data_IF_510625859864
#
_entry.id   IF_510625859864
#
_cell.length_a   1.000
_cell.length_b   1.000
_cell.length_c   1.000
_cell.angle_alpha   90.00
_cell.angle_beta   90.00
_cell.angle_gamma   90.00
#
_symmetry.space_group_name_H-M   'P 1'
#
loop_
_entity.id
_entity.type
_entity.pdbx_description
1 polymer ?
#
# COMPACT_ATOMS: atom_id res chain seq x y z
N UNK A 1 -77.32 13.34 55.43
CA UNK A 1 -77.19 12.13 56.37
C UNK A 1 -75.80 11.70 56.54
N UNK A 2 -75.07 11.02 58.00
CA UNK A 2 -74.37 11.20 58.16
C UNK A 2 -72.93 12.12 57.63
N UNK A 3 -72.33 12.51 59.12
CA UNK A 3 -70.66 13.66 59.50
C UNK A 3 -70.01 11.86 59.43
N UNK A 4 -68.71 12.42 58.97
CA UNK A 4 -67.35 11.55 59.69
C UNK A 4 -66.65 12.45 60.11
N UNK A 5 -66.12 12.45 61.33
CA UNK A 5 -65.01 13.43 62.18
C UNK A 5 -64.18 12.66 62.23
N UNK A 6 -62.83 13.45 61.32
CA UNK A 6 -61.16 13.05 61.92
C UNK A 6 -60.59 14.21 62.51
N UNK A 7 -59.88 14.50 63.44
CA UNK A 7 -59.00 15.84 64.37
C UNK A 7 -57.29 15.33 63.61
N UNK A 8 -56.87 16.42 63.76
CA UNK A 8 -55.42 16.40 64.26
C UNK A 8 -54.81 15.76 63.54
N UNK A 9 -52.98 16.38 63.29
CA UNK A 9 -51.43 16.47 63.71
C UNK A 9 -51.14 17.36 62.65
N UNK A 10 -50.31 19.01 62.98
CA UNK A 10 -49.19 19.08 62.47
C UNK A 10 -47.91 18.55 63.03
N UNK A 11 -47.14 18.03 62.29
CA UNK A 11 -45.79 18.19 62.45
C UNK A 11 -44.63 18.66 61.40
N UNK A 12 -44.52 19.79 61.66
CA UNK A 12 -43.28 20.83 61.17
C UNK A 12 -42.44 19.63 60.82
N UNK A 13 -41.83 19.11 59.58
CA UNK A 13 -40.48 18.74 58.94
C UNK A 13 -39.73 19.66 58.41
N UNK A 14 -38.98 20.46 59.07
CA UNK A 14 -37.80 20.50 58.45
C UNK A 14 -37.43 20.19 57.19
N UNK A 15 -37.24 20.70 56.51
CA UNK A 15 -36.01 20.40 54.92
C UNK A 15 -35.18 21.37 54.83
N UNK A 16 -34.24 21.12 55.97
CA UNK A 16 -32.90 21.73 55.89
C UNK A 16 -32.39 21.40 54.05
N UNK A 17 -32.19 22.28 53.08
CA UNK A 17 -31.88 22.17 51.35
C UNK A 17 -30.58 22.28 51.55
N UNK A 18 -29.64 21.23 52.27
CA UNK A 18 -28.18 21.39 51.68
C UNK A 18 -27.75 21.61 50.10
N UNK A 19 -27.52 22.97 49.73
CA UNK A 19 -27.51 23.04 48.60
C UNK A 19 -26.38 23.37 48.43
N UNK A 20 -26.13 21.91 47.78
CA UNK A 20 -24.24 21.84 47.77
C UNK A 20 -24.22 22.89 46.80
N UNK A 21 -22.67 23.50 47.49
CA UNK A 21 -22.16 24.80 46.84
C UNK A 21 -22.44 24.50 45.22
N UNK A 22 -22.76 25.11 44.24
CA UNK A 22 -22.65 25.45 42.80
C UNK A 22 -21.19 24.76 42.43
N UNK A 23 -21.44 23.90 41.41
CA UNK A 23 -19.92 23.90 40.78
C UNK A 23 -19.39 25.41 40.30
N UNK A 24 -18.51 25.74 40.66
CA UNK A 24 -17.57 27.04 40.36
C UNK A 24 -16.94 25.80 39.21
N UNK A 25 -17.17 26.15 37.70
CA UNK A 25 -15.86 25.75 36.64
C UNK A 25 -14.66 26.46 37.05
N UNK A 26 -14.12 26.24 36.95
CA UNK A 26 -13.00 26.47 37.02
C UNK A 26 -12.78 27.73 36.23
N UNK A 27 -12.54 28.98 36.14
CA UNK A 27 -12.59 29.89 34.73
C UNK A 27 -11.37 29.88 34.18
N UNK A 28 -10.98 28.97 33.02
CA UNK A 28 -9.71 28.70 32.50
C UNK A 28 -9.82 29.70 31.66
N UNK A 29 -8.58 30.91 31.54
CA UNK A 29 -7.67 31.42 30.45
C UNK A 29 -7.51 30.75 29.53
N UNK A 30 -8.03 29.52 28.86
CA UNK A 30 -7.60 28.64 27.81
C UNK A 30 -8.95 28.66 27.01
N UNK A 31 -8.21 29.21 25.91
CA UNK A 31 -9.47 29.21 23.96
C UNK A 31 -9.40 28.03 24.18
N UNK A 32 -11.02 27.61 24.09
CA UNK A 32 -10.87 26.40 23.57
C UNK A 32 -11.06 26.29 21.84
N UNK A 33 -10.75 25.27 21.02
CA UNK A 33 -10.70 25.06 19.49
C UNK A 33 -11.55 25.35 18.79
N UNK A 34 -11.07 26.06 17.62
CA UNK A 34 -12.40 26.95 17.08
C UNK A 34 -12.35 25.59 15.59
N UNK A 35 -13.23 25.49 14.92
CA UNK A 35 -13.49 25.07 13.68
C UNK A 35 -12.84 25.26 12.61
N UNK A 36 -12.51 26.67 13.21
CA UNK A 36 -11.79 27.49 11.72
C UNK A 36 -10.53 27.41 12.06
N UNK A 37 -9.66 26.60 13.09
CA UNK A 37 -8.37 26.28 13.59
C UNK A 37 -7.87 24.95 13.29
N UNK A 38 -9.21 24.01 13.25
CA UNK A 38 -9.12 22.54 12.84
C UNK A 38 -8.67 22.45 11.44
N UNK A 39 -10.29 22.96 10.82
CA UNK A 39 -10.31 22.90 9.12
C UNK A 39 -8.75 23.19 8.37
N UNK A 40 -8.09 24.06 8.59
CA UNK A 40 -6.72 24.60 8.14
C UNK A 40 -5.11 23.51 8.52
N UNK A 41 -5.76 22.45 10.31
CA UNK A 41 -5.13 22.04 10.42
C UNK A 41 -3.93 22.90 11.27
N UNK A 42 -4.57 23.70 11.64
CA UNK A 42 -3.22 24.64 11.97
C UNK A 42 -2.62 23.88 13.49
N UNK A 43 -3.35 22.91 14.04
CA UNK A 43 -2.50 21.86 15.22
C UNK A 43 -2.11 20.89 14.97
N UNK A 44 -1.52 20.46 13.21
CA UNK A 44 -1.01 19.64 12.57
C UNK A 44 0.30 18.62 13.25
N UNK A 45 0.41 18.14 13.53
CA UNK A 45 1.32 17.34 13.97
C UNK A 45 2.36 17.44 12.54
N UNK A 46 3.87 18.60 12.76
CA UNK A 46 4.97 18.01 11.88
C UNK A 46 5.55 17.31 12.26
N UNK A 47 6.06 15.97 11.28
CA UNK A 47 5.98 15.15 11.44
C UNK A 47 7.55 14.67 10.76
N UNK A 48 8.49 14.17 11.09
CA UNK A 48 9.77 14.19 10.69
C UNK A 48 9.84 13.75 9.23
N UNK A 49 10.20 14.39 8.27
CA UNK A 49 10.05 14.63 6.93
C UNK A 49 11.34 14.16 6.02
N UNK A 50 12.39 13.40 7.22
CA UNK A 50 13.44 12.57 6.67
C UNK A 50 13.09 11.48 6.03
N UNK A 51 14.03 10.46 5.44
CA UNK A 51 14.03 9.41 4.49
C UNK A 51 15.43 9.10 4.50
N UNK A 52 15.94 7.85 5.24
CA UNK A 52 17.12 7.51 4.92
C UNK A 52 17.22 7.21 3.73
N UNK A 53 18.62 7.30 3.30
CA UNK A 53 19.79 7.10 1.60
C UNK A 53 20.37 5.57 2.20
N UNK A 54 21.50 6.03 3.33
CA UNK A 54 22.21 4.67 3.33
C UNK A 54 22.48 4.93 5.01
N UNK A 55 23.21 4.27 5.90
CA UNK A 55 23.82 4.21 6.97
C UNK A 55 24.16 5.60 7.65
N UNK A 56 24.39 6.41 6.65
CA UNK A 56 25.06 7.48 6.94
C UNK A 56 24.28 8.95 5.94
N UNK A 57 23.41 8.87 5.51
CA UNK A 57 23.18 9.85 4.58
C UNK A 57 21.56 9.68 4.87
N UNK A 58 20.97 10.74 4.81
CA UNK A 58 19.18 11.52 5.11
C UNK A 58 18.68 12.65 3.67
N UNK A 59 17.93 11.86 3.42
CA UNK A 59 17.08 13.43 2.65
C UNK A 59 16.13 13.61 3.29
N UNK A 60 16.34 15.10 3.37
CA UNK A 60 15.17 15.67 4.32
C UNK A 60 14.65 17.14 3.09
N UNK A 61 13.29 17.65 3.82
CA UNK A 61 12.62 18.55 2.71
C UNK A 61 13.07 19.81 3.77
N UNK A 62 14.09 20.84 3.06
CA UNK A 62 14.33 22.27 3.83
C UNK A 62 13.74 23.37 2.92
N UNK A 63 13.03 24.48 3.52
CA UNK A 63 12.00 25.48 2.23
C UNK A 63 11.73 24.88 1.02
N UNK A 64 11.41 24.16 1.09
CA UNK A 64 10.80 23.54 -0.62
C UNK A 64 11.78 21.66 -1.19
N UNK A 65 12.58 22.33 -1.11
CA UNK A 65 14.50 21.82 -1.47
C UNK A 65 14.56 20.65 -1.01
N UNK A 66 14.73 19.65 -1.61
CA UNK A 66 15.45 18.34 -0.96
C UNK A 66 17.05 18.33 -0.70
N UNK A 67 17.51 18.18 0.45
CA UNK A 67 18.41 18.27 1.04
C UNK A 67 19.22 16.68 1.05
N UNK A 68 20.10 16.66 0.76
CA UNK A 68 21.24 15.48 1.62
C UNK A 68 21.88 15.98 2.53
N UNK A 69 21.87 14.95 3.94
CA UNK A 69 22.57 15.39 4.94
C UNK A 69 23.49 13.93 5.03
N UNK A 70 24.67 14.32 5.51
CA UNK A 70 25.22 12.97 5.95
C UNK A 70 25.41 13.28 7.47
N UNK A 71 25.01 12.45 8.17
CA UNK A 71 24.40 12.80 9.75
C UNK A 71 25.97 12.68 10.35
N UNK A 72 27.08 12.00 10.36
CA UNK A 72 28.22 11.45 10.59
C UNK A 72 29.05 12.62 10.81
N UNK A 73 29.15 14.12 10.09
CA UNK A 73 30.08 14.84 9.91
C UNK A 73 28.93 16.05 9.80
N UNK A 74 27.63 16.29 9.37
CA UNK A 74 26.70 17.32 9.36
C UNK A 74 26.88 18.30 8.22
N UNK A 75 27.51 17.63 7.32
CA UNK A 75 27.50 18.50 5.90
C UNK A 75 26.39 17.87 4.80
N UNK A 76 26.11 18.85 4.32
CA UNK A 76 24.13 19.07 3.77
C UNK A 76 24.67 19.45 2.17
N UNK A 77 24.21 19.28 1.23
CA UNK A 77 23.96 19.50 0.12
C UNK A 77 22.54 19.70 -0.64
N UNK A 78 22.01 20.41 -0.95
CA UNK A 78 20.88 20.59 -1.84
C UNK A 78 21.18 20.04 -3.40
N UNK A 79 19.96 18.94 -3.46
CA UNK A 79 20.33 17.74 -4.02
C UNK A 79 19.02 18.11 -5.47
N UNK A 80 17.90 18.67 -5.07
CA UNK A 80 17.14 19.22 -6.26
C UNK A 80 16.38 20.35 -5.48
N UNK A 81 16.32 21.68 -6.19
CA UNK A 81 15.61 23.04 -5.80
C UNK A 81 14.37 22.83 -6.40
N UNK A 82 13.85 23.95 -5.51
CA UNK A 82 12.30 24.17 -5.65
C UNK A 82 11.87 25.08 -7.63
N UNK A 83 12.63 25.10 -7.63
CA UNK A 83 12.56 25.92 -9.41
C UNK A 83 12.83 25.03 -9.56
N UNK A 84 13.38 24.00 -10.14
CA UNK A 84 13.70 22.77 -10.77
C UNK A 84 12.25 21.90 -10.63
N UNK A 85 11.87 21.72 -9.39
CA UNK A 85 10.32 20.96 -9.53
C UNK A 85 9.09 21.75 -9.64
N UNK A 86 9.44 23.42 -9.99
CA UNK A 86 8.51 23.78 -9.93
C UNK A 86 8.30 23.57 -11.97
N UNK A 87 8.61 23.42 -12.74
CA UNK A 87 8.70 22.95 -13.96
C UNK A 87 7.69 21.12 -14.20
N UNK A 88 7.44 20.54 -13.15
CA UNK A 88 6.83 18.70 -12.77
C UNK A 88 5.96 19.80 -11.16
N UNK A 89 4.43 19.72 -12.16
CA UNK A 89 3.05 19.90 -11.11
C UNK A 89 3.00 19.14 -10.29
N UNK A 90 3.06 19.67 -9.03
CA UNK A 90 2.83 18.41 -7.48
C UNK A 90 3.64 17.56 -7.66
N UNK A 91 5.33 17.60 -7.90
CA UNK A 91 5.94 16.90 -7.76
C UNK A 91 6.84 16.06 -6.24
N UNK A 92 6.65 14.98 -6.44
CA UNK A 92 7.18 14.32 -5.12
C UNK A 92 8.40 13.42 -6.10
N UNK A 93 9.55 13.30 -5.43
CA UNK A 93 11.27 12.53 -5.92
C UNK A 93 10.79 11.32 -5.58
N UNK A 94 12.22 10.39 -5.85
CA UNK A 94 12.64 9.26 -5.21
C UNK A 94 13.92 9.08 -5.61
N UNK A 95 15.11 9.48 -5.14
CA UNK A 95 16.70 9.21 -5.55
C UNK A 95 16.61 8.08 -5.82
N UNK A 96 17.72 7.76 -6.93
CA UNK A 96 18.23 6.68 -7.10
C UNK A 96 19.36 6.25 -6.95
N UNK A 97 19.30 4.97 -6.39
CA UNK A 97 20.94 3.94 -6.25
C UNK A 97 21.54 3.95 -7.04
N UNK A 98 22.80 3.68 -7.24
CA UNK A 98 23.83 3.80 -5.87
C UNK A 98 24.31 4.98 -5.80
N UNK A 99 24.48 6.02 -6.69
CA UNK A 99 25.13 7.41 -6.59
C UNK A 99 24.49 8.34 -6.19
N UNK A 100 23.08 8.58 -6.01
CA UNK A 100 21.93 9.60 -6.24
C UNK A 100 22.02 10.68 -6.85
N UNK A 101 22.69 10.45 -8.01
CA UNK A 101 22.48 11.56 -9.20
C UNK A 101 21.39 11.90 -9.95
N UNK A 102 20.93 10.35 -10.16
CA UNK A 102 19.54 10.92 -10.59
C UNK A 102 18.17 10.78 -9.92
N UNK A 103 17.01 11.18 -10.49
CA UNK A 103 15.74 10.94 -9.50
C UNK A 103 14.92 10.67 -10.02
N UNK A 104 13.92 10.01 -9.61
CA UNK A 104 12.13 9.27 -10.32
C UNK A 104 11.65 10.59 -9.51
N UNK A 105 11.07 11.59 -10.42
CA UNK A 105 9.83 12.48 -10.50
C UNK A 105 8.66 11.62 -10.79
N UNK A 106 7.89 12.09 -9.96
CA UNK A 106 6.20 11.83 -10.11
C UNK A 106 5.48 12.97 -10.33
N UNK A 107 5.08 13.36 -11.49
CA UNK A 107 3.77 14.96 -11.14
C UNK A 107 2.61 14.60 -11.76
N UNK A 108 1.90 15.65 -12.08
CA UNK A 108 0.60 15.72 -12.59
C UNK A 108 -0.47 14.12 -11.86
N UNK A 109 -0.33 14.11 -10.27
CA UNK A 109 -1.24 13.01 -10.10
C UNK A 109 -2.68 13.32 -9.64
N UNK A 110 -3.18 12.20 -10.53
CA UNK A 110 -4.67 12.37 -10.39
C UNK A 110 -5.05 10.84 -9.62
N UNK A 111 -5.61 11.51 -8.64
CA UNK A 111 -6.18 10.18 -7.41
C UNK A 111 -7.38 9.27 -7.94
N UNK A 112 -7.12 7.95 -7.75
CA UNK A 112 -8.18 7.09 -8.61
C UNK A 112 -8.93 6.08 -7.32
N UNK A 113 -8.41 5.69 -6.21
CA UNK A 113 -9.01 5.56 -4.86
C UNK A 113 -8.06 5.38 -3.67
N UNK A 114 -8.43 4.36 -2.98
CA UNK A 114 -7.35 5.06 -1.54
C UNK A 114 -6.09 5.53 -1.76
N UNK A 115 -5.30 3.96 -2.73
CA UNK A 115 -4.09 3.98 -3.09
C UNK A 115 -3.74 4.70 -4.43
N UNK A 116 -4.33 3.94 -4.86
CA UNK A 116 -3.87 4.69 -6.60
C UNK A 116 -4.60 5.58 -6.94
N UNK A 117 -3.66 6.07 -7.94
CA UNK A 117 -3.50 6.97 -8.55
C UNK A 117 -3.16 7.27 -10.46
N UNK A 118 -3.82 7.99 -11.23
CA UNK A 118 -2.58 8.09 -12.65
C UNK A 118 -1.29 9.24 -12.03
N UNK A 119 -0.32 9.15 -12.64
CA UNK A 119 0.45 10.20 -12.63
C UNK A 119 1.34 10.12 -13.70
N UNK A 120 2.09 11.27 -14.33
CA UNK A 120 3.57 11.37 -14.70
C UNK A 120 4.59 11.06 -14.30
N UNK A 121 5.65 10.46 -15.43
CA UNK A 121 6.85 10.10 -14.22
C UNK A 121 7.72 10.69 -15.35
N UNK A 122 8.86 11.21 -14.82
CA UNK A 122 10.24 11.46 -15.25
C UNK A 122 11.59 11.13 -14.75
N UNK A 123 12.89 10.86 -15.29
CA UNK A 123 13.99 10.09 -14.69
C UNK A 123 14.79 12.12 -14.89
N UNK A 124 15.29 12.54 -13.84
CA UNK A 124 16.17 13.58 -14.18
C UNK A 124 17.54 13.81 -13.32
N UNK A 125 18.32 14.12 -14.22
CA UNK A 125 19.89 13.94 -13.95
C UNK A 125 19.96 15.00 -13.31
N UNK A 126 20.83 15.08 -12.02
CA UNK A 126 20.77 16.03 -10.99
C UNK A 126 22.38 16.67 -11.69
N UNK A 127 23.04 16.22 -12.13
CA UNK A 127 24.41 16.48 -12.69
C UNK A 127 24.41 17.57 -13.78
N UNK A 128 23.66 17.26 -14.63
CA UNK A 128 23.32 18.24 -16.17
C UNK A 128 22.17 18.44 -16.35
N UNK A 129 21.30 18.54 -15.32
CA UNK A 129 19.86 19.15 -15.57
C UNK A 129 19.09 18.05 -16.64
N UNK A 130 19.54 17.16 -17.42
CA UNK A 130 18.78 16.56 -18.61
C UNK A 130 17.31 15.55 -17.78
N UNK A 131 16.50 15.76 -19.01
CA UNK A 131 15.00 14.71 -18.01
C UNK A 131 14.87 14.05 -19.03
N UNK A 132 14.22 12.41 -18.78
CA UNK A 132 14.17 11.82 -19.59
C UNK A 132 12.64 11.16 -18.99
N UNK A 133 11.83 11.83 -20.14
CA UNK A 133 10.08 11.07 -19.66
C UNK A 133 10.18 9.69 -19.71
N UNK A 134 8.97 8.85 -19.05
CA UNK A 134 8.96 7.41 -18.94
C UNK A 134 7.29 7.58 -19.83
N UNK A 135 7.32 6.76 -20.20
CA UNK A 135 6.05 6.27 -21.12
C UNK A 135 5.52 7.73 -21.93
N UNK A 136 6.70 7.93 -22.47
CA UNK A 136 6.25 9.46 -23.68
C UNK A 136 5.40 10.39 -22.92
N UNK A 137 5.49 10.49 -21.79
CA UNK A 137 4.36 11.74 -20.70
C UNK A 137 3.10 11.14 -20.41
N UNK A 138 2.78 9.90 -21.18
CA UNK A 138 1.57 9.44 -20.85
C UNK A 138 1.17 8.99 -19.60
N UNK A 139 -0.04 9.40 -18.67
CA UNK A 139 -0.52 8.65 -17.57
C UNK A 139 -0.19 7.27 -17.30
N UNK A 140 0.29 6.58 -16.09
CA UNK A 140 0.48 5.78 -15.70
C UNK A 140 -0.05 5.23 -14.42
N UNK A 141 -0.25 3.92 -14.15
CA UNK A 141 -1.02 3.98 -12.77
C UNK A 141 0.28 3.71 -11.43
N UNK A 142 1.51 3.10 -12.23
CA UNK A 142 2.73 3.03 -11.10
C UNK A 142 3.67 3.40 -12.14
N UNK A 143 4.88 3.51 -11.30
CA UNK A 143 6.33 3.41 -11.79
C UNK A 143 7.22 3.08 -10.83
N UNK A 144 7.89 1.89 -10.79
CA UNK A 144 8.85 1.51 -9.94
C UNK A 144 10.13 1.16 -10.45
N UNK A 145 11.31 1.64 -9.39
CA UNK A 145 12.68 1.64 -9.26
C UNK A 145 13.04 -0.25 -9.78
N UNK A 146 13.79 -0.70 -10.35
CA UNK A 146 14.57 -1.89 -9.83
C UNK A 146 15.55 -1.50 -8.84
N UNK A 147 15.96 -2.81 -7.79
CA UNK A 147 16.38 -2.42 -6.47
C UNK A 147 18.01 -1.97 -6.05
N UNK A 148 18.44 -2.00 -7.96
CA UNK A 148 19.89 -1.40 -8.45
C UNK A 148 19.75 -0.14 -8.97
N UNK A 149 18.59 0.37 -8.82
CA UNK A 149 18.93 1.83 -9.64
C UNK A 149 18.81 2.11 -11.24
N UNK A 150 19.11 1.34 -12.42
CA UNK A 150 19.58 0.43 -13.28
C UNK A 150 18.23 0.95 -14.53
N UNK A 151 17.16 -0.02 -14.14
CA UNK A 151 16.01 0.27 -15.11
C UNK A 151 14.79 0.27 -13.70
N UNK A 152 13.64 0.54 -14.98
CA UNK A 152 12.33 0.59 -14.55
C UNK A 152 10.95 -0.06 -14.49
N UNK A 153 9.89 -0.33 -14.01
CA UNK A 153 8.88 -0.62 -14.40
C UNK A 153 7.84 0.05 -14.40
N UNK A 154 6.55 0.14 -15.15
CA UNK A 154 5.81 1.12 -14.79
C UNK A 154 4.25 0.35 -15.61
N UNK A 155 3.03 0.54 -15.22
CA UNK A 155 2.02 0.22 -15.51
C UNK A 155 0.93 0.87 -16.22
N UNK A 156 0.88 0.90 -17.53
CA UNK A 156 -0.20 1.82 -18.45
C UNK A 156 -1.20 0.57 -18.63
N UNK A 157 -2.57 1.35 -18.55
CA UNK A 157 -3.71 0.41 -19.11
C UNK A 157 -3.49 -0.78 -18.73
N UNK A 158 -3.46 -0.82 -17.74
CA UNK A 158 -3.10 -2.62 -17.06
C UNK A 158 -2.59 -3.16 -17.84
N UNK A 159 -1.47 -2.87 -18.45
CA UNK A 159 -0.15 -3.59 -18.53
C UNK A 159 0.96 -3.16 -18.44
N UNK A 160 1.86 -4.18 -18.10
CA UNK A 160 3.26 -3.92 -17.48
C UNK A 160 4.35 -3.45 -19.00
N UNK A 161 5.09 -2.52 -18.32
CA UNK A 161 6.09 -2.04 -19.42
C UNK A 161 7.62 -2.24 -18.36
N UNK A 162 8.76 -2.72 -19.08
CA UNK A 162 9.82 -2.63 -18.68
C UNK A 162 10.48 -1.40 -19.72
N UNK A 163 11.47 -0.86 -18.66
CA UNK A 163 12.94 0.14 -19.45
C UNK A 163 14.03 -0.43 -19.34
N UNK A 164 14.95 -1.16 -19.25
CA UNK A 164 15.87 -2.00 -18.86
C UNK A 164 16.70 -0.70 -18.37
N UNK A 165 16.53 0.70 -19.07
CA UNK A 165 17.76 1.67 -18.91
C UNK A 165 17.14 2.83 -18.64
N UNK A 166 17.73 3.40 -17.69
CA UNK A 166 16.81 5.05 -17.12
C UNK A 166 17.43 5.86 -18.02
N UNK A 167 18.09 6.00 -19.37
CA UNK A 167 17.93 7.00 -19.91
C UNK A 167 17.74 6.46 -21.24
N UNK A 168 17.66 5.36 -22.12
CA UNK A 168 16.97 5.18 -22.98
C UNK A 168 15.83 5.11 -23.00
N UNK A 169 15.59 5.69 -24.25
CA UNK A 169 13.52 5.90 -24.58
C UNK A 169 12.99 4.64 -24.99
N UNK A 170 13.81 3.23 -24.97
CA UNK A 170 13.10 1.95 -25.42
C UNK A 170 12.20 1.33 -24.33
N UNK A 171 11.03 1.09 -24.64
CA UNK A 171 9.95 0.52 -23.65
C UNK A 171 9.97 -0.98 -23.99
N UNK A 172 9.72 -2.04 -23.48
CA UNK A 172 9.56 -2.93 -23.66
C UNK A 172 8.17 -3.88 -22.90
N UNK A 173 7.02 -3.99 -23.81
CA UNK A 173 5.83 -4.15 -22.70
C UNK A 173 6.22 -5.64 -22.58
N UNK A 174 5.73 -6.13 -21.14
CA UNK A 174 5.43 -7.33 -20.89
C UNK A 174 4.17 -8.05 -20.86
N UNK A 175 3.22 -7.29 -20.70
CA UNK A 175 2.00 -8.00 -20.76
C UNK A 175 1.38 -7.13 -22.05
N UNK A 176 0.19 -7.73 -22.55
CA UNK A 176 -0.34 -7.36 -23.66
C UNK A 176 -1.95 -7.67 -23.56
N UNK A 177 -2.57 -8.26 -22.40
CA UNK A 177 -3.76 -8.77 -22.04
C UNK A 177 -4.77 -7.82 -20.84
N UNK A 178 -3.92 -7.07 -20.72
CA UNK A 178 -4.82 -5.89 -19.53
C UNK A 178 -5.59 -5.37 -20.02
N UNK A 179 -6.72 -5.47 -19.30
CA UNK A 179 -8.31 -4.48 -19.92
C UNK A 179 -8.59 -3.53 -19.00
N UNK A 180 -8.72 -2.60 -18.98
CA UNK A 180 -9.21 -1.20 -17.72
C UNK A 180 -10.61 -2.17 -17.40
N UNK A 181 -10.65 -1.72 -16.15
CA UNK A 181 -11.81 -2.18 -15.41
C UNK A 181 -11.81 -3.51 -15.16
N UNK A 182 -11.44 -4.70 -15.55
CA UNK A 182 -11.61 -6.26 -16.20
C UNK A 182 -10.20 -6.83 -15.59
N UNK A 183 -9.09 -6.83 -16.25
CA UNK A 183 -8.00 -7.10 -16.69
C UNK A 183 -6.80 -6.59 -16.16
N UNK A 184 -6.19 -6.86 -14.67
CA UNK A 184 -5.17 -6.13 -13.84
C UNK A 184 -4.02 -6.34 -14.15
N UNK A 185 -2.57 -6.18 -14.45
CA UNK A 185 -1.72 -6.98 -14.08
C UNK A 185 -0.60 -5.94 -13.69
N UNK A 186 -0.25 -5.79 -12.40
CA UNK A 186 0.70 -5.23 -12.06
C UNK A 186 0.40 -4.04 -10.76
N UNK A 187 -0.68 -4.29 -10.91
CA UNK A 187 -1.85 -3.23 -9.47
C UNK A 187 -2.99 -3.73 -9.43
N UNK A 188 -3.64 -3.60 -8.35
CA UNK A 188 -4.61 -4.43 -7.95
C UNK A 188 -5.69 -4.08 -8.17
N UNK A 189 -6.79 -5.09 -8.54
CA UNK A 189 -7.85 -4.22 -8.58
C UNK A 189 -8.63 -3.68 -7.09
N UNK A 190 -10.19 -2.88 -7.05
CA UNK A 190 -10.73 -2.56 -6.17
C UNK A 190 -10.01 -3.31 -4.88
N UNK A 191 -10.75 -4.68 -4.51
CA UNK A 191 -11.23 -5.44 -3.39
C UNK A 191 -9.47 -5.98 -2.93
N UNK A 192 -8.47 -6.04 -3.81
CA UNK A 192 -7.30 -6.22 -3.44
C UNK A 192 -6.41 -5.25 -3.24
N UNK A 193 -6.70 -3.35 -3.17
CA UNK A 193 -6.49 -2.29 -3.50
C UNK A 193 -6.55 -2.13 -2.18
N UNK A 194 -8.15 -1.84 -1.69
CA UNK A 194 -8.46 -1.59 0.00
C UNK A 194 -8.99 -2.52 0.65
N UNK A 195 -8.74 -4.31 0.90
CA UNK A 195 -9.22 -5.07 2.01
C UNK A 195 -8.12 -6.28 1.86
N UNK A 196 -7.29 -6.27 1.27
CA UNK A 196 -5.73 -7.32 1.03
C UNK A 196 -4.91 -6.73 1.12
N UNK A 197 -4.18 -5.82 0.07
CA UNK A 197 -2.47 -5.17 0.06
C UNK A 197 -2.20 -3.93 0.53
N UNK A 198 -3.36 -3.11 0.77
CA UNK A 198 -3.29 -1.49 1.27
C UNK A 198 -2.32 -0.74 0.16
N UNK A 199 -1.99 -1.07 -1.15
CA UNK A 199 -1.12 -0.65 -1.71
C UNK A 199 -1.91 -0.65 -3.33
N UNK A 200 -1.10 0.37 -4.19
CA UNK A 200 -1.64 0.81 -5.39
C UNK A 200 -0.39 -0.62 -6.68
N UNK A 201 0.31 -1.12 -5.96
CA UNK A 201 0.93 -1.65 -6.80
C UNK A 201 1.20 -3.32 -6.39
N UNK A 202 1.68 -3.88 -7.46
CA UNK A 202 1.71 -5.42 -7.05
C UNK A 202 2.71 -6.32 -8.01
N UNK A 203 3.95 -5.44 -8.24
CA UNK A 203 4.82 -5.66 -8.84
C UNK A 203 6.11 -5.97 -7.85
N UNK A 204 6.96 -7.01 -8.03
CA UNK A 204 8.06 -7.41 -7.39
C UNK A 204 9.63 -7.30 -7.67
N UNK A 205 10.70 -6.67 -7.99
CA UNK A 205 11.87 -6.51 -8.79
C UNK A 205 12.36 -7.28 -7.31
N UNK A 206 12.98 -8.13 -8.60
CA UNK A 206 14.06 -9.37 -7.24
C UNK A 206 15.12 -8.25 -6.41
N UNK A 207 15.63 -8.84 -5.99
CA UNK A 207 16.67 -7.80 -4.98
C UNK A 207 17.83 -7.52 -5.92
N UNK A 208 17.98 -8.38 -6.94
CA UNK A 208 19.35 -7.82 -8.23
C UNK A 208 18.56 -7.47 -9.50
N UNK A 209 17.49 -7.70 -9.26
CA UNK A 209 16.99 -6.25 -10.48
C UNK A 209 16.61 -7.32 -11.89
N UNK A 210 17.20 -8.68 -11.65
CA UNK A 210 17.20 -9.72 -13.07
C UNK A 210 15.51 -9.97 -13.28
N UNK A 211 14.77 -10.22 -12.21
CA UNK A 211 13.44 -11.00 -12.47
C UNK A 211 12.15 -9.77 -11.73
N UNK A 212 11.07 -10.35 -12.22
CA UNK A 212 10.08 -9.64 -11.85
C UNK A 212 9.07 -10.44 -11.70
N UNK A 213 8.10 -10.02 -10.26
CA UNK A 213 6.95 -11.03 -9.97
C UNK A 213 5.79 -9.38 -10.27
N UNK A 214 4.92 -10.52 -10.42
CA UNK A 214 3.53 -9.94 -10.58
C UNK A 214 2.59 -10.49 -10.31
N UNK A 215 1.26 -10.01 -9.26
CA UNK A 215 0.69 -10.46 -9.57
C UNK A 215 -1.01 -9.70 -10.52
N UNK A 216 -1.45 -10.63 -11.30
CA UNK A 216 -2.63 -10.37 -12.04
C UNK A 216 -4.01 -10.24 -11.55
N UNK A 217 -5.15 -9.90 -11.56
CA UNK A 217 -6.50 -10.09 -11.14
C UNK A 217 -7.20 -9.81 -12.42
N UNK A 218 -8.16 -10.90 -12.68
CA UNK A 218 -9.46 -11.08 -13.24
C UNK A 218 -10.84 -10.88 -12.37
N UNK A 219 -11.25 -9.82 -12.78
CA UNK A 219 -12.47 -9.38 -12.40
C UNK A 219 -13.84 -9.66 -13.05
N UNK A 220 -13.18 -10.66 -14.22
CA UNK A 220 -14.63 -11.02 -15.60
C UNK A 220 -16.08 -11.24 -15.15
N UNK A 221 -16.10 -11.96 -14.02
CA UNK A 221 -16.85 -12.73 -13.11
C UNK A 221 -17.37 -12.26 -11.57
N UNK A 222 -16.50 -10.89 -11.63
CA UNK A 222 -17.06 -10.14 -10.48
C UNK A 222 -17.83 -9.00 -10.86
N UNK A 223 -19.17 -8.95 -9.82
CA UNK A 223 -20.48 -8.24 -10.11
C UNK A 223 -19.81 -6.56 -10.16
N UNK A 224 -20.65 -5.58 -10.86
CA UNK A 224 -20.39 -4.31 -11.32
C UNK A 224 -21.36 -3.66 -10.58
N UNK A 225 -20.89 -2.85 -9.27
CA UNK A 225 -21.27 -1.77 -8.95
C UNK A 225 -21.65 -0.89 -9.62
N UNK A 226 -22.63 0.25 -9.99
CA UNK A 226 -22.72 1.41 -10.48
C UNK A 226 -22.97 2.86 -9.68
N UNK A 227 -22.36 3.49 -9.89
CA UNK A 227 -23.05 5.21 -8.80
C UNK A 227 -22.85 6.07 -9.78
N UNK A 228 -23.25 7.18 -9.50
CA UNK A 228 -23.39 8.58 -10.66
C UNK A 228 -22.72 9.73 -9.67
N UNK A 229 -22.06 9.82 -10.92
CA UNK A 229 -21.00 11.70 -10.37
C UNK A 229 -21.89 12.69 -11.30
N UNK A 230 -22.39 13.27 -10.09
CA UNK A 230 -22.84 14.62 -10.39
C UNK A 230 -22.33 15.83 -11.13
N UNK A 231 -21.27 16.11 -10.75
CA UNK A 231 -20.28 17.05 -11.30
C UNK A 231 -20.72 18.27 -10.15
N UNK A 232 -20.19 19.44 -10.76
CA UNK A 232 -19.94 20.47 -10.02
C UNK A 232 -21.60 21.57 -10.64
N UNK A 233 -22.11 22.19 -9.52
CA UNK A 233 -23.30 23.04 -10.02
C UNK A 233 -23.26 23.73 -11.31
N UNK A 234 -22.12 24.58 -11.19
CA UNK A 234 -21.64 25.83 -12.25
C UNK A 234 -20.71 24.97 -13.50
N UNK A 235 -20.51 24.11 -13.76
CA UNK A 235 -20.12 23.22 -15.07
C UNK A 235 -20.74 22.97 -15.91
N UNK A 236 -21.39 23.25 -16.64
CA UNK A 236 -22.26 22.87 -17.90
C UNK A 236 -21.60 22.27 -18.60
N UNK A 237 -20.79 21.68 -18.87
CA UNK A 237 -20.60 20.40 -19.54
C UNK A 237 -20.86 18.97 -18.74
N UNK A 238 -21.34 19.73 -17.66
CA UNK A 238 -21.84 18.07 -16.54
C UNK A 238 -23.59 18.59 -16.15
N UNK A 239 -24.17 18.79 -16.92
CA UNK A 239 -25.74 18.92 -16.72
C UNK A 239 -26.49 17.98 -16.64
N UNK A 240 -26.05 16.70 -16.80
CA UNK A 240 -26.21 15.11 -16.96
C UNK A 240 -25.62 14.17 -15.59
N UNK A 241 -25.68 13.25 -15.13
CA UNK A 241 -24.82 12.47 -14.35
C UNK A 241 -24.43 11.56 -14.83
N UNK A 242 -23.10 11.41 -14.84
CA UNK A 242 -22.21 10.60 -15.42
C UNK A 242 -22.16 9.18 -14.76
N UNK A 243 -22.65 8.06 -15.57
CA UNK A 243 -22.40 6.86 -14.77
C UNK A 243 -21.04 6.02 -14.74
N UNK A 244 -20.92 5.90 -13.59
CA UNK A 244 -19.53 4.95 -13.15
C UNK A 244 -19.54 3.68 -12.75
N UNK A 245 -19.06 2.86 -13.15
CA UNK A 245 -19.02 1.20 -12.99
C UNK A 245 -17.74 0.82 -12.39
N UNK A 246 -17.78 -0.23 -11.43
CA UNK A 246 -16.55 -0.44 -10.92
C UNK A 246 -16.86 -2.11 -10.61
N UNK A 247 -15.72 -3.09 -10.91
CA UNK A 247 -16.37 -4.50 -10.43
C UNK A 247 -16.11 -4.71 -8.88
N UNK A 248 -16.88 -5.12 -8.10
CA UNK A 248 -17.16 -4.95 -6.47
C UNK A 248 -17.36 -6.26 -5.87
N UNK A 249 -17.04 -7.42 -5.32
CA UNK A 249 -17.59 -8.22 -5.03
C UNK A 249 -18.03 -7.98 -3.93
N UNK A 250 -19.23 -7.93 -3.36
CA UNK A 250 -20.21 -8.04 -2.13
C UNK A 250 -20.17 -9.08 -1.34
N UNK A 251 -20.32 -9.34 0.03
CA UNK A 251 -20.41 -10.64 0.77
C UNK A 251 -20.99 -11.56 -0.17
N UNK A 252 -20.46 -12.99 -0.23
CA UNK A 252 -20.82 -13.99 -0.47
C UNK A 252 -21.14 -13.67 -2.01
N UNK A 253 -20.43 -13.06 -2.80
CA UNK A 253 -20.67 -12.70 -4.63
C UNK A 253 -19.19 -13.29 -4.90
N UNK A 254 -18.82 -13.92 -6.09
CA UNK A 254 -17.35 -14.27 -6.57
C UNK A 254 -16.41 -13.12 -6.78
N UNK A 255 -15.28 -13.35 -5.76
CA UNK A 255 -14.13 -12.92 -6.31
C UNK A 255 -13.45 -12.66 -7.56
N UNK A 256 -12.25 -11.68 -7.86
CA UNK A 256 -11.63 -11.57 -8.78
C UNK A 256 -10.51 -12.63 -8.41
N UNK A 257 -10.44 -13.41 -9.81
CA UNK A 257 -9.49 -14.72 -9.62
C UNK A 257 -7.85 -14.09 -9.84
N UNK A 258 -7.02 -14.55 -8.93
CA UNK A 258 -5.56 -14.18 -8.63
C UNK A 258 -4.83 -14.85 -9.08
N UNK A 259 -3.73 -14.35 -10.10
CA UNK A 259 -2.71 -14.89 -10.54
C UNK A 259 -1.40 -14.69 -10.12
N UNK A 260 -0.33 -15.26 -9.74
CA UNK A 260 1.04 -14.71 -8.98
C UNK A 260 1.98 -15.43 -10.31
N UNK A 261 2.75 -14.87 -11.11
CA UNK A 261 3.56 -14.97 -11.72
C UNK A 261 5.05 -14.35 -11.71
N UNK A 262 5.96 -14.73 -12.63
CA UNK A 262 7.52 -14.14 -12.67
C UNK A 262 7.97 -14.39 -13.65
N UNK A 263 8.76 -13.21 -14.24
CA UNK A 263 9.69 -13.63 -15.23
C UNK A 263 11.36 -12.95 -15.14
N UNK A 264 11.91 -13.52 -16.32
CA UNK A 264 13.72 -13.35 -16.53
C UNK A 264 13.48 -12.11 -17.05
N UNK A 265 14.48 -10.87 -16.89
CA UNK A 265 14.17 -9.64 -17.76
C UNK A 265 15.75 -9.29 -17.96
N UNK A 266 16.43 -10.57 -18.26
CA UNK A 266 17.62 -10.72 -18.65
C UNK A 266 17.60 -11.23 -19.78
N UNK A 267 16.69 -12.11 -20.80
CA UNK A 267 16.44 -12.44 -22.06
C UNK A 267 15.37 -11.19 -22.74
N UNK A 268 15.89 -10.95 -24.00
CA UNK A 268 15.44 -10.63 -24.98
C UNK A 268 13.71 -10.60 -25.35
N UNK A 269 13.25 -12.09 -24.65
CA UNK A 269 11.70 -12.51 -25.00
C UNK A 269 11.31 -12.95 -23.67
N UNK A 270 11.19 -11.95 -22.71
CA UNK A 270 10.50 -13.27 -21.41
C UNK A 270 8.86 -13.60 -21.57
N UNK A 271 9.21 -14.81 -20.56
CA UNK A 271 8.11 -15.22 -20.81
C UNK A 271 7.75 -15.37 -19.11
N UNK A 272 6.17 -15.59 -18.85
CA UNK A 272 5.77 -15.36 -17.52
C UNK A 272 5.60 -16.45 -17.19
N UNK A 273 6.03 -17.26 -15.95
CA UNK A 273 6.12 -18.17 -15.53
C UNK A 273 5.05 -18.39 -13.79
N UNK A 274 3.82 -19.04 -14.35
CA UNK A 274 3.21 -19.05 -13.20
C UNK A 274 3.35 -19.84 -12.09
N UNK A 275 3.33 -19.23 -10.46
CA UNK A 275 3.48 -19.91 -9.20
C UNK A 275 1.62 -19.82 -8.67
N UNK A 276 1.69 -21.11 -9.00
CA UNK A 276 0.25 -21.52 -8.36
C UNK A 276 -0.22 -21.51 -7.16
N UNK A 277 -1.35 -21.48 -6.85
CA UNK A 277 -1.60 -21.69 -5.02
C UNK A 277 -1.86 -22.77 -4.80
N UNK A 278 -1.73 -23.22 -4.00
CA UNK A 278 -1.53 -24.45 -3.10
C UNK A 278 -3.32 -25.04 -2.77
N UNK A 279 -3.79 -24.97 -3.90
CA UNK A 279 -5.34 -25.75 -3.82
C UNK A 279 -5.82 -26.86 -2.83
N UNK A 280 -5.01 -27.49 -2.54
CA UNK A 280 -4.93 -28.87 -1.93
C UNK A 280 -5.47 -28.47 -0.27
N UNK A 281 -4.82 -26.70 -0.27
CA UNK A 281 -4.85 -26.13 1.16
C UNK A 281 -5.63 -25.21 1.37
N UNK A 282 -5.77 -24.40 0.27
CA UNK A 282 -6.62 -23.44 0.39
C UNK A 282 -7.84 -23.00 -0.23
N UNK A 283 -7.97 -23.88 -1.08
CA UNK A 283 -9.17 -24.56 -2.38
C UNK A 283 -9.17 -23.36 -3.60
N UNK A 284 -10.28 -23.72 -4.07
CA UNK A 284 -10.23 -22.74 -5.17
C UNK A 284 -10.73 -21.29 -5.20
N UNK A 285 -11.37 -20.99 -3.93
CA UNK A 285 -11.89 -19.55 -3.97
C UNK A 285 -10.80 -19.07 -2.77
N UNK A 286 -9.81 -18.82 -3.26
CA UNK A 286 -8.44 -18.57 -2.37
C UNK A 286 -7.67 -16.90 -2.33
N UNK A 287 -6.82 -16.48 -1.99
CA UNK A 287 -6.83 -15.07 -1.87
C UNK A 287 -4.99 -14.97 -1.97
N UNK A 288 -4.58 -14.47 -2.67
CA UNK A 288 -2.75 -13.83 -2.37
C UNK A 288 -2.74 -12.62 -1.07
N UNK A 289 -2.16 -13.48 -0.32
CA UNK A 289 -1.92 -12.29 0.96
C UNK A 289 -0.93 -11.37 0.97
N UNK A 290 0.10 -12.26 0.52
CA UNK A 290 1.39 -11.22 1.13
C UNK A 290 2.11 -11.82 -0.13
N UNK A 291 3.76 -11.36 -0.87
CA UNK A 291 4.73 -11.62 -1.54
C UNK A 291 5.80 -10.75 -1.10
N UNK A 292 6.71 -11.33 -1.05
CA UNK A 292 8.38 -10.88 -0.91
C UNK A 292 9.42 -11.44 -0.99
N UNK A 293 10.56 -11.29 -1.99
CA UNK A 293 11.61 -11.85 -2.11
C UNK A 293 12.10 -12.59 -0.50
N UNK A 294 12.32 -13.60 -1.23
CA UNK A 294 13.14 -14.53 -0.15
C UNK A 294 14.37 -15.24 -0.48
N UNK A 295 14.93 -13.92 -1.03
CA UNK A 295 16.50 -14.63 -1.92
C UNK A 295 16.17 -13.54 -3.48
N UNK A 296 17.23 -13.93 -3.81
CA UNK A 296 16.71 -13.65 -5.66
C UNK A 296 16.63 -14.54 -6.53
N UNK A 297 16.58 -15.77 -6.07
CA UNK A 297 15.54 -16.56 -7.36
C UNK A 297 14.87 -17.15 -6.63
N UNK A 298 14.02 -16.81 -4.90
CA UNK A 298 12.69 -17.54 -4.28
C UNK A 298 12.13 -16.45 -3.50
N UNK A 299 10.61 -16.35 -4.18
CA UNK A 299 9.79 -15.86 -3.78
C UNK A 299 8.97 -16.52 -2.45
N UNK A 300 8.45 -15.58 -1.95
CA UNK A 300 7.91 -15.79 -0.43
C UNK A 300 6.46 -15.31 -0.45
N UNK A 301 5.59 -16.48 -0.64
CA UNK A 301 3.87 -15.74 -0.89
C UNK A 301 2.99 -16.49 0.28
N UNK A 302 2.47 -15.68 1.24
CA UNK A 302 1.53 -16.22 1.76
C UNK A 302 -0.06 -16.55 0.78
N UNK A 303 -0.89 -17.55 1.27
CA UNK A 303 -2.51 -17.97 0.34
C UNK A 303 -3.07 -17.88 1.16
N UNK A 304 -4.35 -17.69 1.17
CA UNK A 304 -5.30 -18.06 2.22
C UNK A 304 -6.30 -18.65 1.47
N UNK A 305 -7.25 -19.34 2.11
CA UNK A 305 -8.78 -19.61 1.90
C UNK A 305 -9.53 -18.37 1.71
N UNK A 306 -10.73 -18.55 1.13
CA UNK A 306 -12.00 -17.49 1.16
C UNK A 306 -12.48 -17.27 2.34
N UNK A 307 -12.32 -17.69 3.28
CA UNK A 307 -12.95 -17.72 4.73
C UNK A 307 -11.42 -17.37 5.54
N UNK A 308 -10.25 -16.91 5.12
CA UNK A 308 -9.24 -16.45 6.11
C UNK A 308 -8.78 -17.28 7.12
N UNK A 309 -9.15 -18.49 7.31
CA UNK A 309 -9.06 -18.81 8.36
C UNK A 309 -8.19 -20.14 8.21
N UNK A 310 -7.78 -21.00 7.23
CA UNK A 310 -6.50 -21.10 6.75
C UNK A 310 -5.42 -20.71 5.90
N UNK A 311 -4.08 -20.74 6.05
CA UNK A 311 -2.97 -19.98 5.73
C UNK A 311 -1.80 -20.44 5.21
N UNK A 312 -1.41 -20.31 4.46
CA UNK A 312 0.21 -20.95 3.92
C UNK A 312 1.01 -20.04 3.56
N UNK A 313 2.42 -20.23 3.92
CA UNK A 313 3.61 -19.68 3.87
C UNK A 313 4.15 -20.48 2.60
N UNK A 314 4.16 -19.84 1.37
CA UNK A 314 4.87 -20.85 0.40
C UNK A 314 6.37 -20.20 -0.09
N UNK A 315 7.32 -21.27 -0.01
CA UNK A 315 8.74 -20.86 -0.87
C UNK A 315 8.56 -20.91 -2.40
N UNK A 316 8.84 -20.43 -3.52
CA UNK A 316 8.20 -20.94 -4.83
C UNK A 316 9.92 -20.55 -5.01
N UNK A 317 10.19 -21.47 -6.08
CA UNK A 317 11.83 -21.16 -6.82
C UNK A 317 11.39 -20.83 -8.35
N UNK A 318 11.62 -19.71 -8.31
CA UNK A 318 11.13 -18.65 -9.72
C UNK A 318 11.99 -19.07 -10.60
N UNK A 319 13.06 -19.68 -10.93
CA UNK A 319 13.25 -20.50 -11.99
C UNK A 319 12.38 -21.48 -12.93
N UNK A 320 12.14 -22.52 -12.06
CA UNK A 320 11.33 -23.79 -12.55
C UNK A 320 9.88 -23.51 -12.34
N UNK A 321 9.30 -22.18 -11.46
CA UNK A 321 8.05 -22.21 -10.82
C UNK A 321 7.02 -23.47 -9.90
N UNK A 322 7.84 -23.84 -9.23
CA UNK A 322 7.70 -24.73 -7.90
C UNK A 322 8.01 -24.08 -6.80
N UNK A 323 6.81 -24.37 -6.04
CA UNK A 323 6.67 -24.09 -4.50
C UNK A 323 6.27 -24.79 -3.78
N UNK A 324 7.16 -24.82 -2.59
CA UNK A 324 6.66 -25.63 -1.00
C UNK A 324 6.04 -25.06 -0.40
N UNK A 325 5.28 -25.47 0.70
CA UNK A 325 4.81 -25.27 1.91
C UNK A 325 6.11 -25.05 3.15
N UNK A 326 6.31 -23.97 3.64
CA UNK A 326 7.11 -23.93 4.37
C UNK A 326 6.55 -23.71 6.01
N UNK A 327 5.08 -23.54 5.99
CA UNK A 327 4.49 -23.14 7.37
C UNK A 327 3.08 -22.79 7.04
N UNK A 328 2.26 -23.74 7.55
CA UNK A 328 0.37 -23.72 7.50
C UNK A 328 0.27 -22.92 8.86
N UNK A 329 -0.77 -22.58 9.23
CA UNK A 329 -1.93 -21.81 9.93
C UNK A 329 -2.72 -21.97 10.09
N UNK A 330 -3.83 -22.39 11.05
CA UNK A 330 -5.00 -23.00 10.62
C UNK A 330 -5.23 -22.12 12.35
N UNK A 331 -6.98 -21.59 11.94
CA UNK A 331 -7.77 -20.68 12.68
C UNK A 331 -8.63 -20.78 12.83
N UNK A 332 -9.52 -22.21 13.47
CA UNK A 332 -11.01 -22.57 13.32
C UNK A 332 -11.75 -21.94 13.88
N UNK A 333 -11.27 -21.24 15.22
CA UNK A 333 -12.05 -20.27 15.56
C UNK A 333 -11.73 -18.49 15.30
N UNK A 334 -11.17 -18.65 14.21
CA UNK A 334 -10.99 -17.25 13.77
C UNK A 334 -10.52 -16.64 12.53
N UNK A 335 -9.43 -15.67 11.87
CA UNK A 335 -8.94 -15.85 11.34
C UNK A 335 -7.61 -15.86 11.16
N UNK A 336 -6.61 -15.50 9.99
CA UNK A 336 -5.03 -15.51 10.11
C UNK A 336 -5.26 -13.60 9.46
N UNK A 337 -4.38 -13.12 10.01
CA UNK A 337 -3.71 -11.49 10.52
C UNK A 337 -2.62 -11.68 8.70
N UNK A 338 -3.07 -10.78 8.01
CA UNK A 338 -1.76 -10.90 7.26
C UNK A 338 -1.04 -10.39 7.29
N UNK A 339 0.32 -10.94 7.46
CA UNK A 339 1.76 -10.00 7.92
C UNK A 339 2.66 -10.94 6.88
N UNK A 340 3.43 -9.71 6.17
CA UNK A 340 4.31 -9.94 5.36
C UNK A 340 5.58 -10.61 6.16
N UNK A 341 6.31 -11.44 5.84
CA UNK A 341 7.51 -12.25 6.64
C UNK A 341 8.38 -11.43 5.44
N UNK A 342 9.02 -11.42 7.09
CA UNK A 342 10.77 -10.86 6.66
C UNK A 342 11.93 -11.97 6.48
N UNK A 343 11.96 -12.19 5.06
CA UNK A 343 13.89 -13.29 5.00
C UNK A 343 14.24 -12.48 4.85
N UNK A 344 15.88 -13.30 4.87
CA UNK A 344 17.27 -13.17 5.03
C UNK A 344 17.49 -14.13 4.40
N UNK A 345 17.59 -13.97 3.16
CA UNK A 345 18.05 -15.03 2.05
C UNK A 345 16.81 -15.85 2.11
N UNK A 346 17.20 -17.27 1.85
CA UNK A 346 16.44 -18.35 1.48
C UNK A 346 16.00 -18.89 2.72
N UNK A 347 17.36 -19.27 3.13
CA UNK A 347 17.29 -20.26 4.53
C UNK A 347 16.27 -19.86 5.73
N UNK A 348 15.92 -18.40 6.31
CA UNK A 348 15.95 -17.70 7.37
C UNK A 348 14.62 -16.54 6.89
N UNK A 349 13.82 -16.91 7.55
CA UNK A 349 12.42 -16.12 7.29
C UNK A 349 11.58 -16.02 8.95
N UNK A 350 11.57 -14.45 9.28
CA UNK A 350 10.61 -14.17 10.19
C UNK A 350 9.14 -14.20 9.87
N UNK A 351 8.63 -14.02 10.84
CA UNK A 351 6.98 -14.03 10.95
C UNK A 351 6.17 -13.99 12.17
N UNK A 352 5.05 -13.47 11.88
CA UNK A 352 3.91 -13.22 12.57
C UNK A 352 3.41 -14.70 13.03
N UNK A 353 3.42 -15.01 14.38
CA UNK A 353 2.28 -16.48 14.32
C UNK A 353 2.02 -16.47 15.72
N UNK A 354 1.62 -17.58 16.26
CA UNK A 354 1.02 -17.73 18.09
C UNK A 354 2.01 -18.64 18.71
N UNK A 355 2.19 -18.05 19.92
CA UNK A 355 2.94 -18.95 20.90
C UNK A 355 1.96 -18.66 22.22
N UNK A 356 0.98 -19.88 22.68
CA UNK A 356 0.52 -20.11 23.92
C UNK A 356 -1.11 -19.21 23.85
N UNK A 357 -1.38 -18.75 22.63
CA UNK A 357 -2.75 -17.71 22.72
C UNK A 357 -2.55 -16.55 22.63
N UNK A 358 -0.82 -16.12 22.32
CA UNK A 358 -0.53 -14.70 22.10
C UNK A 358 0.61 -14.43 20.90
N UNK A 359 0.83 -13.67 20.16
CA UNK A 359 1.12 -13.16 18.95
C UNK A 359 2.91 -13.22 19.16
N UNK A 360 2.97 -14.20 18.25
CA UNK A 360 4.36 -14.34 18.30
C UNK A 360 5.18 -14.07 17.61
N UNK A 361 7.15 -13.22 17.39
CA UNK A 361 7.62 -13.29 16.50
C UNK A 361 8.27 -15.02 16.24
N UNK A 362 8.18 -15.26 15.08
CA UNK A 362 8.02 -16.45 14.86
C UNK A 362 9.56 -16.40 13.73
N UNK A 363 10.57 -17.92 13.98
CA UNK A 363 11.65 -17.95 13.14
C UNK A 363 11.49 -19.20 12.82
N UNK A 364 12.04 -19.21 11.33
CA UNK A 364 11.88 -20.13 10.12
C UNK A 364 13.14 -20.34 9.77
N UNK A 365 14.15 -21.69 9.65
CA UNK A 365 15.64 -22.15 9.46
C UNK A 365 15.61 -22.55 8.68
N UNK A 366 15.94 -23.48 7.49
CA UNK A 366 15.91 -24.44 6.60
C UNK A 366 14.76 -24.79 6.52
N UNK A 367 14.40 -25.61 5.23
CA UNK A 367 13.38 -26.13 4.43
C UNK A 367 12.54 -27.25 5.77
N UNK A 368 11.52 -27.25 5.98
CA UNK A 368 10.88 -28.76 6.81
C UNK A 368 11.26 -28.05 8.11
N UNK A 369 11.72 -27.94 8.80
CA UNK A 369 12.20 -27.04 9.96
C UNK A 369 11.13 -26.52 11.08
N UNK A 370 10.50 -27.07 12.50
CA UNK A 370 9.53 -26.65 13.04
C UNK A 370 9.78 -24.83 13.57
N UNK A 371 8.99 -24.14 13.34
CA UNK A 371 9.06 -22.70 13.33
C UNK A 371 9.51 -22.59 15.36
N UNK A 372 10.57 -21.39 15.63
CA UNK A 372 11.11 -21.53 16.63
C UNK A 372 10.52 -19.85 17.07
N UNK A 373 9.77 -20.12 17.86
CA UNK A 373 8.76 -18.48 18.74
C UNK A 373 10.36 -17.99 19.62
N UNK A 374 10.79 -16.64 18.99
CA UNK A 374 11.52 -15.79 19.50
C UNK A 374 11.14 -15.14 20.81
N UNK A 375 10.10 -14.85 20.99
CA UNK A 375 9.39 -13.95 22.41
C UNK A 375 8.50 -14.51 22.87
#
# INVERSE_FOLDING_TARGET
MMQYLRLFVGCCLLAARISAAPFKAKQSDLKDFTFDEIIPNQFGLRGFNGTWLSGEELLYRNGGDYVKLNVNTGDSVVVITTDVLSQFRGASIQLIKPDFTKVLVRYDVRTVFRHSSLSKYAIYDTLDGTTYHVANQEEVSICILSPTGQSLAYVKDNNVYYRESLVAAQERPLTLDGVPGVIYNGIPDWVYEEEVFGTDATLWFSPNGRRLAMASFDDRDVKEFTYHLYGSPDDTDKQYPEELRIRYPKVNTTNPTVHLRVTDLSVSEPVWVELPAPLATVGEDHVLGTVNWAGEDVLGVIWTNRRQNIATFQKCQTAVGSCSEAIRFDRPNGWYDLYTPRCYGADRCFLMGDNNGWRAVMELVGEGAAPIART
#
